data_IF_189988255325
#
_entry.id   IF_189988255325
#
_cell.length_a   1.000
_cell.length_b   1.000
_cell.length_c   1.000
_cell.angle_alpha   90.00
_cell.angle_beta   90.00
_cell.angle_gamma   90.00
#
_symmetry.space_group_name_H-M   'P 1'
#
loop_
_entity.id
_entity.type
_entity.pdbx_description
1 polymer ?
#
# COMPACT_ATOMS: atom_id res chain seq x y z
N UNK A 1 -46.32 23.31 -13.72
CA UNK A 1 -45.05 22.86 -13.48
C UNK A 1 -45.21 22.22 -12.01
N UNK A 2 -44.89 21.07 -12.48
CA UNK A 2 -45.10 19.85 -10.88
C UNK A 2 -44.68 19.38 -10.48
N UNK A 3 -44.60 19.68 -9.20
CA UNK A 3 -43.34 19.25 -8.48
C UNK A 3 -43.59 18.18 -7.45
N UNK A 4 -42.58 17.17 -7.72
CA UNK A 4 -42.10 15.78 -6.95
C UNK A 4 -42.13 16.22 -5.98
N UNK A 5 -42.63 15.16 -4.55
CA UNK A 5 -41.79 15.28 -3.22
C UNK A 5 -40.76 14.05 -3.07
N UNK A 6 -39.92 13.65 -2.46
CA UNK A 6 -38.99 12.83 -2.13
C UNK A 6 -39.75 11.91 -1.57
N UNK A 7 -39.76 10.58 -1.96
CA UNK A 7 -40.66 8.98 -1.60
C UNK A 7 -39.54 9.02 -0.10
N UNK A 8 -40.07 8.74 0.91
CA UNK A 8 -38.86 8.06 2.27
C UNK A 8 -39.05 6.34 1.99
N UNK A 9 -38.24 6.14 1.92
CA UNK A 9 -37.96 4.35 1.62
C UNK A 9 -37.69 3.81 3.39
N UNK A 10 -38.78 3.40 4.25
CA UNK A 10 -38.39 3.18 5.29
C UNK A 10 -38.68 1.02 5.37
N UNK A 11 -37.20 0.98 5.68
CA UNK A 11 -36.79 -0.52 6.13
C UNK A 11 -37.24 -0.58 6.99
N UNK A 12 -38.10 -2.26 6.60
CA UNK A 12 -38.40 -2.72 8.06
C UNK A 12 -37.61 -4.04 8.12
N UNK A 13 -37.50 -3.90 9.40
CA UNK A 13 -37.09 -5.06 10.37
C UNK A 13 -37.59 -6.35 10.50
N UNK A 14 -37.39 -7.66 9.41
CA UNK A 14 -38.10 -8.43 9.46
C UNK A 14 -36.69 -9.44 9.69
N UNK A 15 -37.28 -9.82 11.33
CA UNK A 15 -37.19 -11.23 12.01
C UNK A 15 -35.90 -11.98 11.38
N UNK A 16 -34.82 -12.13 12.39
CA UNK A 16 -33.83 -13.12 12.17
C UNK A 16 -34.47 -14.36 13.00
N UNK A 17 -34.72 -15.64 12.46
CA UNK A 17 -34.90 -16.65 13.21
C UNK A 17 -33.44 -17.71 13.67
N UNK A 18 -33.54 -18.22 14.65
CA UNK A 18 -32.33 -19.03 15.34
C UNK A 18 -32.36 -20.42 14.43
N UNK A 19 -30.97 -20.44 14.06
CA UNK A 19 -30.63 -21.78 12.92
C UNK A 19 -30.57 -22.98 14.44
N UNK A 20 -30.87 -24.07 14.39
CA UNK A 20 -30.81 -25.58 15.45
C UNK A 20 -29.58 -26.14 14.87
N UNK A 21 -28.49 -26.60 15.83
CA UNK A 21 -27.66 -27.34 15.63
C UNK A 21 -27.75 -29.01 14.67
N UNK A 22 -26.95 -28.95 13.51
CA UNK A 22 -27.12 -30.09 13.21
C UNK A 22 -25.45 -31.05 13.47
N UNK A 23 -26.34 -32.59 13.65
CA UNK A 23 -25.81 -33.18 14.46
C UNK A 23 -24.57 -33.65 13.49
N UNK A 24 -23.65 -34.25 14.34
CA UNK A 24 -22.37 -35.01 14.11
C UNK A 24 -22.34 -35.99 13.32
N UNK A 25 -21.20 -36.17 11.91
CA UNK A 25 -20.70 -37.03 11.70
C UNK A 25 -19.37 -37.29 11.15
N UNK A 26 -19.08 -37.98 11.09
CA UNK A 26 -17.20 -38.66 11.46
C UNK A 26 -16.18 -37.71 10.72
N UNK A 27 -14.98 -38.28 11.25
CA UNK A 27 -13.63 -38.22 11.17
C UNK A 27 -13.30 -37.92 9.70
N UNK A 28 -13.60 -36.94 8.13
CA UNK A 28 -12.88 -36.83 7.38
C UNK A 28 -10.83 -36.46 7.29
N UNK A 29 -10.06 -37.34 7.07
CA UNK A 29 -8.81 -36.89 7.14
C UNK A 29 -8.57 -35.44 6.88
N UNK A 30 -7.29 -34.75 7.10
CA UNK A 30 -6.60 -33.44 6.81
C UNK A 30 -6.44 -33.61 5.14
N UNK A 31 -7.40 -33.06 4.44
CA UNK A 31 -7.03 -33.29 2.80
C UNK A 31 -5.91 -31.77 3.19
N UNK A 32 -4.64 -32.56 2.49
CA UNK A 32 -3.03 -31.39 2.34
C UNK A 32 -3.49 -30.45 1.14
N UNK A 33 -3.69 -28.97 1.90
CA UNK A 33 -3.86 -28.12 0.60
C UNK A 33 -2.54 -28.63 -0.45
N UNK A 34 -2.39 -28.69 -1.31
CA UNK A 34 -1.67 -28.74 -2.70
C UNK A 34 -1.13 -27.54 -3.12
N UNK A 35 0.11 -27.79 -3.14
CA UNK A 35 1.19 -26.11 -2.91
C UNK A 35 0.83 -26.21 -4.54
N UNK A 36 0.08 -24.83 -4.93
CA UNK A 36 -0.22 -24.04 -6.08
C UNK A 36 -1.53 -25.09 -7.18
N UNK A 37 -2.51 -24.46 -7.39
CA UNK A 37 -3.32 -24.88 -8.45
C UNK A 37 -3.01 -24.56 -9.79
N UNK A 38 -2.42 -24.25 -10.19
CA UNK A 38 -1.59 -23.86 -11.80
C UNK A 38 -1.23 -24.69 -12.37
N UNK A 39 -0.32 -26.06 -11.85
CA UNK A 39 0.04 -27.01 -12.19
C UNK A 39 -0.90 -28.28 -13.10
N UNK A 40 -1.92 -27.74 -13.12
CA UNK A 40 -3.00 -28.86 -13.46
C UNK A 40 -2.60 -29.59 -14.99
N UNK A 41 -1.51 -30.02 -15.22
CA UNK A 41 -1.36 -31.06 -16.27
C UNK A 41 -2.68 -32.50 -16.11
N UNK A 42 -3.05 -32.11 -17.19
CA UNK A 42 -4.49 -33.16 -17.12
C UNK A 42 -4.05 -34.25 -16.74
N UNK A 43 -4.42 -35.40 -16.27
CA UNK A 43 -3.85 -36.66 -16.43
C UNK A 43 -2.74 -37.18 -15.98
N UNK A 44 -2.00 -36.92 -14.94
CA UNK A 44 -1.06 -37.63 -14.07
C UNK A 44 -1.74 -38.57 -13.30
N UNK A 45 -2.69 -39.71 -13.79
CA UNK A 45 -2.29 -41.05 -13.15
C UNK A 45 -0.80 -41.61 -12.58
N UNK A 46 -0.62 -41.91 -11.67
CA UNK A 46 0.96 -42.19 -11.60
C UNK A 46 1.76 -43.41 -12.47
N UNK A 47 1.84 -42.99 -13.33
CA UNK A 47 2.77 -43.80 -14.42
C UNK A 47 3.99 -44.26 -13.66
N UNK A 48 4.92 -45.38 -13.62
CA UNK A 48 5.94 -45.95 -13.08
C UNK A 48 7.11 -45.26 -14.11
N UNK A 49 7.95 -44.37 -13.15
CA UNK A 49 9.11 -44.28 -13.52
C UNK A 49 9.94 -44.11 -15.42
N UNK A 50 9.48 -45.36 -15.59
CA UNK A 50 9.79 -46.20 -17.21
C UNK A 50 9.67 -45.65 -18.36
N UNK A 51 8.24 -44.65 -18.58
CA UNK A 51 7.73 -43.92 -19.27
C UNK A 51 7.65 -42.67 -19.49
N UNK A 52 8.89 -42.05 -19.29
CA UNK A 52 8.99 -40.56 -20.19
C UNK A 52 9.97 -40.42 -21.06
N UNK A 53 9.28 -41.03 -22.44
CA UNK A 53 10.42 -40.65 -23.52
C UNK A 53 9.86 -39.47 -24.04
N UNK A 54 10.14 -38.06 -24.16
CA UNK A 54 10.67 -36.84 -24.85
C UNK A 54 10.75 -37.76 -25.64
N UNK A 55 10.08 -37.66 -27.18
CA UNK A 55 11.01 -37.84 -28.67
C UNK A 55 11.47 -36.84 -29.08
N UNK A 56 11.92 -35.99 -28.20
CA UNK A 56 12.99 -35.09 -28.64
C UNK A 56 13.97 -35.13 -27.61
N UNK A 57 15.69 -35.16 -28.03
CA UNK A 57 16.66 -35.63 -27.02
C UNK A 57 16.90 -34.23 -26.07
N UNK A 58 16.04 -34.57 -25.20
CA UNK A 58 16.16 -33.60 -23.49
C UNK A 58 17.94 -32.82 -23.58
N UNK A 59 18.01 -32.02 -23.65
CA UNK A 59 19.21 -30.97 -22.61
C UNK A 59 19.46 -31.42 -21.85
N UNK A 60 19.98 -32.51 -21.46
CA UNK A 60 20.66 -33.42 -20.13
C UNK A 60 21.11 -32.56 -19.01
N UNK A 61 21.48 -31.66 -19.14
CA UNK A 61 21.63 -30.59 -17.63
C UNK A 61 20.07 -29.60 -17.55
N UNK A 62 19.51 -29.96 -18.40
CA UNK A 62 18.07 -29.12 -18.05
C UNK A 62 16.59 -29.59 -16.75
N UNK A 63 17.16 -31.59 -17.81
CA UNK A 63 16.68 -32.20 -16.37
C UNK A 63 16.77 -32.44 -15.27
N UNK A 64 18.31 -33.08 -15.06
CA UNK A 64 19.25 -32.72 -13.67
C UNK A 64 18.95 -31.63 -12.94
N UNK A 65 19.32 -30.18 -13.61
CA UNK A 65 19.00 -29.01 -12.91
C UNK A 65 16.74 -29.21 -12.39
N UNK A 66 16.53 -29.23 -12.67
CA UNK A 66 15.25 -28.91 -12.71
C UNK A 66 14.75 -30.13 -11.78
N UNK A 67 15.57 -30.55 -11.70
CA UNK A 67 14.89 -32.18 -10.68
C UNK A 67 15.92 -31.89 -9.40
N UNK A 68 16.99 -31.42 -9.14
CA UNK A 68 17.65 -31.04 -7.49
C UNK A 68 17.16 -29.79 -7.85
N UNK A 69 16.86 -28.40 -8.03
CA UNK A 69 16.30 -27.49 -7.95
C UNK A 69 14.53 -27.85 -7.23
N UNK A 70 14.23 -28.97 -7.84
CA UNK A 70 12.71 -29.05 -7.53
C UNK A 70 12.84 -29.96 -5.77
N UNK A 71 13.92 -30.66 -5.90
CA UNK A 71 14.36 -31.76 -4.44
C UNK A 71 14.79 -30.31 -3.43
N UNK A 72 15.76 -29.55 -3.92
CA UNK A 72 15.95 -28.29 -2.92
C UNK A 72 15.10 -27.52 -2.24
N UNK A 73 13.99 -27.15 -3.60
CA UNK A 73 13.13 -25.88 -3.36
C UNK A 73 11.93 -26.76 -2.24
N UNK A 74 12.06 -28.12 -2.71
CA UNK A 74 10.75 -28.72 -2.00
C UNK A 74 10.95 -29.06 0.24
N UNK A 75 12.36 -28.52 0.33
CA UNK A 75 12.78 -28.48 1.11
C UNK A 75 13.23 -27.01 1.84
N UNK A 76 13.06 -26.50 0.95
CA UNK A 76 13.26 -24.80 1.34
C UNK A 76 11.92 -24.57 1.46
N UNK A 77 10.53 -24.89 1.14
CA UNK A 77 9.24 -24.56 1.09
C UNK A 77 8.55 -25.27 2.25
N UNK A 78 9.55 -26.35 3.17
CA UNK A 78 8.63 -26.74 4.47
C UNK A 78 9.41 -25.52 5.57
N UNK A 79 10.90 -25.21 5.18
CA UNK A 79 11.44 -23.73 6.09
C UNK A 79 10.71 -22.77 5.43
N UNK A 80 10.04 -22.47 4.33
CA UNK A 80 10.00 -21.24 4.38
C UNK A 80 8.14 -21.13 4.62
N UNK A 81 7.62 -21.81 5.07
CA UNK A 81 6.82 -21.36 6.04
C UNK A 81 6.84 -20.98 7.01
N UNK A 82 7.75 -20.92 7.73
CA UNK A 82 8.49 -20.35 9.07
C UNK A 82 9.18 -19.20 8.74
N UNK A 83 9.94 -19.10 7.77
CA UNK A 83 10.63 -18.46 7.25
C UNK A 83 9.95 -17.03 6.72
N UNK A 84 8.84 -17.44 5.90
CA UNK A 84 7.83 -16.40 5.23
C UNK A 84 7.18 -15.61 6.89
N UNK A 85 6.75 -16.39 7.70
CA UNK A 85 6.16 -15.82 8.85
C UNK A 85 7.01 -15.02 9.39
N UNK A 86 8.38 -15.25 9.41
CA UNK A 86 9.27 -14.40 10.07
C UNK A 86 9.51 -12.87 9.29
N UNK A 87 9.09 -12.96 7.67
CA UNK A 87 9.35 -11.50 7.34
C UNK A 87 8.38 -10.67 7.62
N UNK A 88 9.05 -10.09 7.30
CA UNK A 88 7.89 -8.91 7.94
C UNK A 88 7.90 -7.91 6.82
N UNK A 89 7.25 -7.89 5.68
CA UNK A 89 7.25 -7.69 4.16
C UNK A 89 6.72 -6.01 4.45
N UNK A 90 6.88 -5.30 3.55
CA UNK A 90 5.91 -4.17 3.06
C UNK A 90 5.59 -3.93 1.35
N UNK A 91 4.50 -4.25 1.14
CA UNK A 91 3.97 -4.05 -0.28
C UNK A 91 3.37 -2.78 -0.53
N UNK A 92 3.84 -1.78 -1.28
CA UNK A 92 2.91 -0.33 -1.86
C UNK A 92 2.37 -0.99 -3.02
N UNK A 93 0.95 -1.31 -3.21
CA UNK A 93 0.26 -1.30 -4.46
C UNK A 93 0.03 0.15 -5.34
N UNK A 94 0.24 0.51 -6.47
CA UNK A 94 -0.70 1.07 -7.19
C UNK A 94 -1.34 0.60 -8.13
N UNK A 95 -2.39 1.18 -8.79
CA UNK A 95 -3.80 0.26 -9.89
C UNK A 95 -4.02 1.54 -10.56
N UNK A 96 -4.20 1.50 -11.86
CA UNK A 96 -5.38 2.30 -12.84
C UNK A 96 -6.80 1.50 -12.40
N UNK A 97 -7.78 2.90 -13.00
CA UNK A 97 -8.98 2.41 -13.11
C UNK A 97 -9.50 0.83 -12.82
N UNK A 98 -10.16 0.83 -12.35
CA UNK A 98 -10.66 -0.92 -12.09
C UNK A 98 -10.11 -2.01 -12.50
N UNK A 99 -8.57 -2.09 -12.02
CA UNK A 99 -7.23 -2.94 -12.63
C UNK A 99 -6.88 -3.98 -11.38
N UNK A 100 -8.17 -4.18 -10.56
CA UNK A 100 -7.58 -5.19 -9.59
C UNK A 100 -7.12 -5.05 -8.70
N UNK A 101 -6.34 -4.15 -8.34
CA UNK A 101 -5.67 -3.74 -7.33
C UNK A 101 -6.03 -4.39 -6.10
N UNK A 102 -7.48 -4.24 -5.34
CA UNK A 102 -7.49 -4.24 -4.42
C UNK A 102 -7.68 -5.73 -4.28
N UNK A 103 -8.41 -6.61 -5.15
CA UNK A 103 -8.16 -8.14 -5.38
C UNK A 103 -6.48 -8.36 -4.97
N UNK A 104 -5.51 -8.02 -5.78
CA UNK A 104 -3.99 -8.41 -5.50
C UNK A 104 -3.94 -8.19 -4.08
N UNK A 105 -4.51 -6.94 -3.50
CA UNK A 105 -4.20 -6.41 -1.84
C UNK A 105 -4.50 -7.59 -1.37
N UNK A 106 -5.65 -7.92 -1.21
CA UNK A 106 -6.97 -8.95 -0.58
C UNK A 106 -5.92 -10.68 -0.90
N UNK A 107 -5.47 -10.93 -1.83
CA UNK A 107 -4.41 -11.96 -2.08
C UNK A 107 -3.34 -12.30 -1.52
N UNK A 108 -2.49 -10.86 -1.38
CA UNK A 108 -0.91 -11.15 -0.70
C UNK A 108 -1.56 -10.91 0.63
N UNK A 109 -2.73 -10.22 1.37
CA UNK A 109 -2.71 -10.31 2.95
C UNK A 109 -3.34 -11.83 3.29
N UNK A 110 -4.05 -12.02 2.37
CA UNK A 110 -4.19 -13.83 2.68
C UNK A 110 -3.01 -15.14 2.34
N UNK A 111 -2.47 -14.72 1.76
CA UNK A 111 -1.39 -15.90 1.40
C UNK A 111 -0.04 -15.51 2.33
N UNK A 112 0.05 -13.98 2.91
CA UNK A 112 1.37 -13.97 3.94
C UNK A 112 0.39 -13.58 5.16
N UNK A 113 -0.49 -13.38 5.43
CA UNK A 113 -1.28 -13.27 6.81
C UNK A 113 -0.84 -11.98 6.76
N UNK A 114 -0.88 -10.71 6.13
CA UNK A 114 -0.36 -9.02 6.12
C UNK A 114 -2.09 -8.81 6.38
N UNK A 115 -1.72 -6.83 7.21
CA UNK A 115 -2.51 -6.46 7.31
C UNK A 115 -2.79 -5.68 5.75
N UNK A 116 -4.14 -5.43 5.71
CA UNK A 116 -4.60 -4.95 4.93
C UNK A 116 -4.58 -3.62 4.75
N UNK A 117 -4.24 -2.53 4.44
CA UNK A 117 -3.94 -1.02 5.07
C UNK A 117 -4.44 -0.38 3.54
N UNK A 118 -5.68 0.84 3.70
CA UNK A 118 -6.15 1.30 3.11
C UNK A 118 -5.84 2.47 3.30
N UNK A 119 -6.09 3.77 2.30
CA UNK A 119 -6.13 5.58 3.17
C UNK A 119 -7.38 5.56 4.02
N UNK A 120 -8.57 4.99 4.60
CA UNK A 120 -9.29 5.13 5.23
C UNK A 120 -8.72 4.44 6.52
N UNK A 121 -7.53 3.78 6.35
CA UNK A 121 -7.05 3.61 7.83
C UNK A 121 -6.03 4.83 8.31
N UNK A 122 -5.91 5.02 7.26
CA UNK A 122 -4.43 6.17 8.23
C UNK A 122 -4.96 7.69 8.12
N UNK A 123 -6.31 7.90 7.85
CA UNK A 123 -7.35 8.86 7.86
C UNK A 123 -7.79 8.17 9.58
N UNK A 124 -7.86 6.99 10.00
CA UNK A 124 -8.51 6.82 11.49
C UNK A 124 -7.31 7.04 12.57
N UNK A 125 -6.20 6.80 12.04
CA UNK A 125 -4.67 7.15 12.77
C UNK A 125 -4.69 8.38 12.81
N UNK A 126 -4.99 9.76 12.11
CA UNK A 126 -4.80 11.03 12.05
C UNK A 126 -6.05 11.69 13.11
N UNK A 127 -7.26 11.11 12.62
CA UNK A 127 -8.37 11.43 13.59
C UNK A 127 -8.24 11.09 15.23
N UNK A 128 -7.31 9.88 15.65
CA UNK A 128 -7.17 9.88 16.65
C UNK A 128 -6.04 10.80 17.46
N UNK A 129 -5.36 11.86 16.70
CA UNK A 129 -4.64 12.60 17.22
C UNK A 129 -5.14 14.00 17.30
N UNK A 130 -6.31 14.18 17.22
CA UNK A 130 -6.78 15.39 17.89
C UNK A 130 -7.50 16.22 16.98
N UNK A 131 -8.04 17.46 17.19
CA UNK A 131 -9.01 18.58 16.33
C UNK A 131 -8.11 19.30 15.31
N UNK A 132 -6.80 19.49 15.37
CA UNK A 132 -6.08 19.83 14.41
C UNK A 132 -6.15 18.94 13.16
N UNK A 133 -5.80 17.44 13.15
CA UNK A 133 -5.36 17.04 11.89
C UNK A 133 -7.27 16.91 11.18
N UNK A 134 -7.98 16.23 12.19
CA UNK A 134 -9.28 16.54 11.63
C UNK A 134 -9.64 17.76 10.62
N UNK A 135 -9.11 19.19 11.25
CA UNK A 135 -9.04 20.53 10.57
C UNK A 135 -8.44 20.31 9.49
N UNK A 136 -7.17 19.99 9.59
CA UNK A 136 -6.04 19.93 7.90
C UNK A 136 -7.32 19.26 6.73
N UNK A 137 -8.00 17.55 7.53
CA UNK A 137 -8.82 16.76 6.69
C UNK A 137 -10.05 17.46 5.83
N UNK A 138 -10.70 18.10 7.13
CA UNK A 138 -12.11 18.53 6.65
C UNK A 138 -11.83 19.55 5.29
N UNK A 139 -10.39 20.69 5.69
CA UNK A 139 -10.17 21.39 4.54
C UNK A 139 -9.94 20.78 3.00
N UNK A 140 -9.57 19.91 3.31
CA UNK A 140 -8.83 18.69 2.34
C UNK A 140 -9.85 17.99 1.27
N UNK A 141 -11.05 18.02 2.10
CA UNK A 141 -12.48 16.96 1.52
C UNK A 141 -13.16 18.21 0.78
N UNK A 142 -13.34 19.07 1.31
CA UNK A 142 -13.56 20.32 0.54
C UNK A 142 -12.64 21.01 -0.81
N UNK A 143 -11.48 20.81 -0.82
CA UNK A 143 -10.74 21.36 -1.60
C UNK A 143 -10.02 20.23 -2.99
N UNK A 144 -10.72 19.18 -2.61
CA UNK A 144 -10.59 17.92 -3.45
C UNK A 144 -11.70 18.22 -4.76
N UNK A 145 -12.49 19.30 -4.84
CA UNK A 145 -13.37 20.05 -5.73
C UNK A 145 -13.13 21.28 -5.83
N UNK A 146 -11.73 22.25 -5.67
CA UNK A 146 -11.72 23.40 -5.63
C UNK A 146 -9.89 23.16 -5.78
N UNK A 147 -9.36 22.90 -7.18
CA UNK A 147 -8.07 22.93 -7.37
C UNK A 147 -7.11 23.98 -6.75
N UNK A 148 -8.10 25.05 -6.68
CA UNK A 148 -6.43 26.46 -6.41
C UNK A 148 -6.87 26.87 -4.83
N UNK A 149 -7.79 26.68 -3.96
CA UNK A 149 -7.85 26.62 -2.58
C UNK A 149 -6.88 25.43 -1.89
N UNK A 150 -6.31 24.49 -2.58
CA UNK A 150 -5.52 23.55 -2.11
C UNK A 150 -4.05 23.67 -1.42
N UNK A 151 -3.59 24.61 -2.67
CA UNK A 151 -1.73 24.43 -2.22
C UNK A 151 -1.21 25.29 -0.79
N UNK A 152 -1.81 25.75 -0.07
CA UNK A 152 -1.43 25.59 1.83
C UNK A 152 -1.64 24.42 2.07
N UNK A 153 -2.63 24.22 1.83
CA UNK A 153 -3.16 22.48 2.99
C UNK A 153 -2.23 21.20 2.10
N UNK A 154 -1.61 21.03 1.26
CA UNK A 154 -1.07 20.26 0.05
C UNK A 154 -0.04 19.83 1.55
N UNK A 155 0.85 20.84 1.75
CA UNK A 155 2.12 20.24 2.62
C UNK A 155 1.83 19.26 3.75
N UNK A 156 0.87 19.98 4.92
CA UNK A 156 0.00 19.29 5.74
C UNK A 156 -0.36 17.96 5.53
N UNK A 157 -1.10 17.83 4.39
CA UNK A 157 -1.43 16.31 4.07
C UNK A 157 -0.68 15.87 4.33
N UNK A 158 0.25 15.34 2.75
CA UNK A 158 1.58 14.80 2.96
C UNK A 158 2.21 14.51 4.12
N UNK A 159 2.52 15.61 4.74
CA UNK A 159 3.36 14.98 6.20
C UNK A 159 2.48 14.21 7.07
N UNK A 160 0.77 14.65 7.38
CA UNK A 160 0.20 13.43 8.09
C UNK A 160 0.36 12.39 7.66
N UNK A 161 0.28 12.18 6.10
CA UNK A 161 -0.53 10.66 5.64
C UNK A 161 0.74 9.77 5.51
N UNK A 162 2.15 10.69 5.19
CA UNK A 162 3.16 9.78 5.15
C UNK A 162 3.57 9.29 6.62
N UNK A 163 3.89 10.11 7.72
CA UNK A 163 3.48 10.18 9.31
C UNK A 163 3.02 8.81 9.12
N UNK A 164 1.42 8.52 9.34
CA UNK A 164 0.65 7.51 9.50
C UNK A 164 1.00 6.08 8.80
N UNK A 165 1.27 6.65 7.26
CA UNK A 165 1.58 5.26 6.96
C UNK A 165 3.06 4.50 7.06
N UNK A 166 4.27 5.19 7.27
CA UNK A 166 5.33 4.69 7.59
C UNK A 166 4.90 4.29 9.07
N UNK A 167 3.96 5.04 10.56
CA UNK A 167 3.74 4.16 11.30
C UNK A 167 3.60 2.53 10.79
N UNK A 168 2.56 1.93 10.07
CA UNK A 168 2.26 0.76 9.59
C UNK A 168 3.42 0.04 9.00
N UNK A 169 3.94 0.68 8.04
CA UNK A 169 5.34 0.37 7.39
C UNK A 169 6.56 -0.55 8.44
N UNK A 170 6.58 0.68 9.68
CA UNK A 170 7.34 0.34 10.86
C UNK A 170 7.20 -1.16 11.36
N UNK A 171 5.89 -1.33 11.24
CA UNK A 171 5.62 -2.66 12.11
C UNK A 171 5.58 -3.65 11.08
N UNK A 172 5.70 -3.59 9.96
CA UNK A 172 5.73 -4.66 9.03
C UNK A 172 4.52 -5.40 8.99
N UNK A 173 4.86 -6.26 7.67
CA UNK A 173 3.57 -7.37 7.58
C UNK A 173 2.45 -6.50 7.16
N UNK A 174 2.77 -5.61 5.62
CA UNK A 174 1.45 -4.93 5.40
C UNK A 174 1.48 -4.90 3.70
N UNK A 175 -0.02 -4.95 3.32
CA UNK A 175 0.35 -4.48 2.07
C UNK A 175 -1.05 -3.27 1.99
N UNK A 176 -0.17 -2.15 1.55
CA UNK A 176 -1.17 -0.67 1.33
C UNK A 176 -1.77 -0.75 -0.11
N UNK A 177 -2.87 -0.81 -0.29
CA UNK A 177 -3.94 -0.62 -1.21
C UNK A 177 -4.29 1.03 -1.52
N UNK A 178 -3.92 1.92 -0.78
CA UNK A 178 -4.34 3.36 -0.88
C UNK A 178 -3.97 4.18 -2.45
N UNK A 179 -4.08 5.39 -2.82
CA UNK A 179 -4.01 6.24 -3.50
C UNK A 179 -2.54 6.28 -3.30
N UNK A 180 -1.65 6.59 -4.10
CA UNK A 180 -0.08 6.79 -4.37
C UNK A 180 0.64 6.63 -3.10
N UNK A 181 0.60 5.36 -2.39
CA UNK A 181 1.04 4.94 -1.30
C UNK A 181 2.94 5.41 -1.81
N UNK A 182 3.44 4.69 -3.02
CA UNK A 182 4.69 4.60 -3.56
C UNK A 182 5.53 6.12 -3.60
N UNK A 183 4.48 6.97 -3.47
CA UNK A 183 5.01 8.29 -3.83
C UNK A 183 4.67 9.02 -2.17
N UNK A 184 3.92 8.76 -1.46
CA UNK A 184 3.85 9.26 -0.03
C UNK A 184 4.97 8.89 0.69
N UNK A 185 5.44 7.98 1.01
CA UNK A 185 6.93 7.44 0.94
C UNK A 185 8.16 7.32 0.79
N UNK A 186 9.17 8.46 1.08
CA UNK A 186 10.90 8.32 0.14
C UNK A 186 11.19 6.45 -0.02
N UNK A 187 11.85 6.12 -1.08
CA UNK A 187 12.70 4.61 -1.33
C UNK A 187 13.12 4.46 0.15
N UNK A 188 12.06 3.84 0.79
CA UNK A 188 12.67 2.64 2.03
C UNK A 188 13.24 1.62 1.71
N UNK A 189 14.14 1.14 2.22
CA UNK A 189 14.46 -0.55 2.05
C UNK A 189 13.39 -1.26 2.84
N UNK A 190 13.25 -2.32 2.41
CA UNK A 190 12.36 -3.07 3.08
C UNK A 190 10.80 -2.86 2.09
N UNK A 191 10.47 -1.75 1.15
CA UNK A 191 9.13 -1.42 0.88
C UNK A 191 8.79 -1.80 -0.67
N UNK A 192 8.64 -2.94 -1.26
CA UNK A 192 8.33 -3.27 -2.92
C UNK A 192 6.85 -1.89 -3.33
N UNK A 193 7.55 -1.53 -4.26
CA UNK A 193 6.26 -0.77 -5.43
C UNK A 193 5.94 -1.47 -6.41
N UNK A 194 4.42 -1.72 -6.31
CA UNK A 194 4.07 -2.85 -7.52
C UNK A 194 3.04 -1.90 -7.72
N UNK A 195 3.01 -1.82 -9.22
CA UNK A 195 1.83 -1.29 -9.47
C UNK A 195 1.20 -3.00 -10.92
N UNK A 196 0.02 -2.56 -10.95
CA UNK A 196 -0.87 -3.39 -11.44
C UNK A 196 -1.77 -2.63 -12.57
N UNK A 197 -2.29 -3.26 -13.81
CA UNK A 197 -2.54 -2.55 -15.05
C UNK A 197 -3.59 -3.51 -15.69
N UNK A 198 -4.83 -3.16 -16.20
CA UNK A 198 -5.42 -4.26 -16.55
C UNK A 198 -5.84 -3.77 -18.75
N UNK A 199 -6.05 -4.63 -19.68
CA UNK A 199 -6.62 -3.96 -20.84
C UNK A 199 -7.77 -2.85 -20.66
N UNK A 200 -8.00 -2.50 -21.12
CA UNK A 200 -9.12 -1.40 -21.02
C UNK A 200 -10.64 -2.19 -21.29
N UNK A 201 -10.97 -3.17 -22.21
CA UNK A 201 -12.10 -3.84 -22.47
C UNK A 201 -12.53 -4.86 -21.03
N UNK A 202 -11.41 -4.90 -20.15
CA UNK A 202 -11.78 -5.70 -18.88
C UNK A 202 -12.58 -4.71 -17.91
N UNK A 203 -11.63 -3.59 -17.84
CA UNK A 203 -11.85 -2.63 -16.70
C UNK A 203 -13.12 -2.02 -17.27
N UNK A 204 -13.86 -1.70 -18.61
CA UNK A 204 -14.71 -1.33 -18.70
C UNK A 204 -16.05 -2.25 -18.03
N UNK A 205 -15.93 -3.48 -18.56
CA UNK A 205 -16.52 -4.35 -18.09
C UNK A 205 -16.85 -4.62 -16.88
N UNK A 206 -15.97 -4.34 -16.25
CA UNK A 206 -15.66 -4.43 -14.44
C UNK A 206 -16.69 -3.21 -13.96
N UNK A 207 -16.34 -2.12 -14.96
CA UNK A 207 -17.28 -0.97 -14.24
C UNK A 207 -18.98 -0.92 -14.49
N UNK A 208 -19.05 -1.76 -15.91
CA UNK A 208 -20.34 -1.95 -15.88
C UNK A 208 -20.87 -3.09 -14.75
N UNK A 209 -20.11 -3.90 -14.39
CA UNK A 209 -20.31 -4.98 -13.06
C UNK A 209 -20.48 -4.41 -11.83
N UNK A 210 -20.04 -3.42 -11.78
CA UNK A 210 -20.37 -3.27 -10.27
C UNK A 210 -20.95 -1.45 -10.31
N UNK A 211 -21.24 -0.64 -10.87
CA UNK A 211 -21.75 0.04 -11.26
C UNK A 211 -22.67 -0.14 -12.16
N UNK A 212 -23.21 -1.08 -12.44
CA UNK A 212 -24.91 -1.14 -13.32
C UNK A 212 -24.77 0.12 -14.81
N UNK A 213 -23.68 0.55 -15.01
CA UNK A 213 -23.63 1.59 -16.03
C UNK A 213 -22.93 0.57 -18.13
N UNK A 214 -23.57 1.49 -18.76
CA UNK A 214 -24.06 1.18 -20.44
C UNK A 214 -22.46 1.16 -20.48
N UNK A 215 -22.00 0.78 -21.39
CA UNK A 215 -20.71 0.42 -21.51
C UNK A 215 -19.46 1.64 -21.86
N UNK A 216 -20.34 2.48 -22.78
CA UNK A 216 -20.23 3.99 -22.93
C UNK A 216 -19.59 4.55 -21.49
N UNK A 217 -20.87 4.96 -20.75
CA UNK A 217 -20.71 5.44 -19.81
C UNK A 217 -19.38 4.75 -18.73
N UNK A 218 -19.28 3.43 -18.78
CA UNK A 218 -18.60 3.00 -18.07
C UNK A 218 -16.81 2.94 -18.59
N UNK A 219 -16.76 2.96 -19.84
CA UNK A 219 -15.35 3.75 -20.30
C UNK A 219 -14.97 5.02 -20.18
N UNK A 220 -16.01 5.86 -20.81
CA UNK A 220 -15.90 7.53 -20.14
C UNK A 220 -15.44 7.71 -18.46
N UNK A 221 -16.07 6.71 -17.75
CA UNK A 221 -15.60 6.99 -16.56
C UNK A 221 -14.46 6.42 -15.87
N UNK A 222 -14.00 5.32 -16.68
CA UNK A 222 -12.36 4.48 -16.22
C UNK A 222 -11.20 5.41 -16.76
N UNK A 223 -11.83 6.08 -17.98
CA UNK A 223 -10.68 7.04 -18.79
C UNK A 223 -10.91 8.26 -17.49
N UNK A 224 -11.71 8.80 -17.34
CA UNK A 224 -11.96 9.92 -16.70
C UNK A 224 -11.67 9.97 -14.92
N UNK A 225 -11.56 9.02 -14.58
CA UNK A 225 -10.63 8.58 -13.28
C UNK A 225 -9.28 8.39 -13.21
N UNK A 226 -8.88 7.68 -14.56
CA UNK A 226 -7.75 7.71 -14.36
C UNK A 226 -6.99 8.82 -14.85
N UNK A 227 -7.35 9.85 -15.92
CA UNK A 227 -6.74 11.17 -16.11
C UNK A 227 -6.50 11.90 -14.38
N UNK A 228 -8.20 11.75 -13.96
CA UNK A 228 -8.03 12.65 -12.43
C UNK A 228 -6.73 12.48 -11.55
N UNK A 229 -6.47 10.50 -11.27
CA UNK A 229 -5.63 10.34 -10.49
C UNK A 229 -3.94 10.94 -11.52
N UNK A 230 -4.26 11.26 -12.39
CA UNK A 230 -2.79 11.04 -13.09
C UNK A 230 -2.68 12.85 -12.68
N UNK A 231 -3.37 13.77 -12.89
CA UNK A 231 -3.14 15.14 -12.58
C UNK A 231 -3.55 14.93 -11.06
N UNK A 232 -4.34 14.43 -10.36
CA UNK A 232 -3.77 14.90 -8.74
C UNK A 232 -2.18 13.97 -8.64
N UNK A 233 -1.81 13.21 -8.90
CA UNK A 233 -0.36 12.59 -8.65
C UNK A 233 0.63 13.83 -9.09
N UNK A 234 0.56 14.40 -9.99
CA UNK A 234 1.21 15.55 -10.51
C UNK A 234 1.15 16.81 -9.93
N UNK A 235 -0.15 17.36 -8.98
CA UNK A 235 -0.38 17.98 -8.33
C UNK A 235 0.45 17.63 -7.04
N UNK A 236 -0.19 17.08 -6.26
CA UNK A 236 0.26 16.35 -5.39
C UNK A 236 2.05 15.92 -4.85
N UNK A 237 2.39 15.29 -6.05
CA UNK A 237 3.64 14.86 -5.95
C UNK A 237 5.01 15.17 -7.28
N UNK A 238 4.38 15.92 -7.93
CA UNK A 238 5.10 16.39 -9.08
C UNK A 238 5.22 15.71 -10.19
N UNK A 239 4.66 14.04 -9.88
CA UNK A 239 5.08 13.04 -10.31
C UNK A 239 4.12 12.28 -11.36
N UNK A 240 4.56 11.94 -12.72
CA UNK A 240 3.39 11.35 -13.54
C UNK A 240 3.21 9.16 -13.36
N UNK A 241 2.30 9.30 -12.25
CA UNK A 241 1.80 7.68 -11.90
C UNK A 241 2.11 6.61 -13.39
N UNK A 242 2.19 7.37 -13.93
CA UNK A 242 2.24 5.96 -15.24
C UNK A 242 3.81 5.79 -15.77
N UNK A 243 4.49 6.75 -15.06
CA UNK A 243 6.05 6.80 -15.41
C UNK A 243 6.47 5.15 -14.46
N UNK A 244 6.94 4.00 -15.43
CA UNK A 244 7.49 3.04 -15.42
C UNK A 244 9.13 2.93 -14.00
N UNK A 245 9.39 4.10 -13.67
CA UNK A 245 10.53 4.16 -12.54
C UNK A 245 10.13 4.36 -11.63
N UNK A 246 9.27 4.94 -11.00
CA UNK A 246 8.44 4.40 -9.85
C UNK A 246 8.12 3.55 -9.07
N UNK A 247 8.24 2.74 -9.61
CA UNK A 247 7.58 0.82 -9.41
C UNK A 247 9.08 0.42 -9.57
N UNK A 248 9.31 -0.46 -8.81
CA UNK A 248 10.52 -1.67 -8.64
C UNK A 248 9.66 -2.83 -9.89
N UNK A 249 8.34 -3.00 -9.77
CA UNK A 249 7.49 -4.28 -10.73
C UNK A 249 6.65 -3.20 -10.85
N UNK A 250 5.97 -3.94 -12.85
CA UNK A 250 4.64 -3.54 -13.26
C UNK A 250 4.38 -4.79 -13.62
N UNK A 251 3.18 -5.01 -13.11
CA UNK A 251 2.53 -5.93 -13.55
C UNK A 251 1.05 -5.96 -14.83
N UNK A 252 0.69 -6.74 -15.79
CA UNK A 252 -0.81 -6.32 -16.73
C UNK A 252 -1.40 -7.94 -16.18
N UNK A 253 -2.67 -7.64 -16.29
CA UNK A 253 -3.36 -8.70 -16.18
C UNK A 253 -4.33 -9.24 -17.41
N UNK A 254 -3.76 -8.87 -18.40
CA UNK A 254 -3.92 -8.86 -19.24
C UNK A 254 -4.21 -10.55 -20.08
N UNK A 255 -2.78 -11.44 -19.52
CA UNK A 255 -2.74 -12.55 -19.84
C UNK A 255 -3.12 -13.47 -18.23
N UNK A 256 -2.11 -12.76 -17.26
CA UNK A 256 -1.79 -13.31 -15.87
C UNK A 256 -2.81 -13.20 -15.00
N UNK A 257 -3.23 -14.02 -14.37
CA UNK A 257 -4.27 -13.86 -13.13
C UNK A 257 -4.04 -12.93 -11.90
N UNK A 258 -4.76 -12.51 -10.98
CA UNK A 258 -4.15 -12.17 -9.64
C UNK A 258 -3.45 -13.04 -8.88
N UNK A 259 -3.76 -14.43 -9.14
CA UNK A 259 -3.08 -15.37 -8.16
C UNK A 259 -1.53 -15.74 -8.79
N UNK A 260 -1.34 -15.58 -10.05
CA UNK A 260 -0.09 -15.70 -10.41
C UNK A 260 0.95 -14.42 -10.64
N UNK A 261 0.01 -13.54 -10.59
CA UNK A 261 0.98 -12.37 -9.70
C UNK A 261 1.11 -12.14 -8.45
N UNK A 262 0.33 -12.51 -7.45
CA UNK A 262 0.44 -12.80 -6.05
C UNK A 262 1.51 -13.30 -5.43
N UNK A 263 1.60 -14.96 -6.57
CA UNK A 263 2.52 -15.53 -6.25
C UNK A 263 3.86 -15.00 -6.72
N UNK A 264 4.32 -14.49 -8.07
CA UNK A 264 5.06 -13.60 -8.47
C UNK A 264 5.91 -12.53 -7.15
N UNK A 265 4.49 -11.73 -6.36
CA UNK A 265 5.09 -10.66 -5.65
C UNK A 265 5.77 -11.37 -4.30
N UNK A 266 4.74 -12.43 -3.83
CA UNK A 266 5.29 -13.33 -2.62
C UNK A 266 6.51 -13.64 -3.00
N UNK A 267 7.46 -14.37 -4.05
CA UNK A 267 8.51 -14.41 -4.18
C UNK A 267 9.60 -13.74 -3.90
N UNK A 268 9.05 -12.19 -4.63
CA UNK A 268 9.98 -11.22 -4.54
C UNK A 268 9.81 -10.56 -3.57
N UNK A 269 8.92 -10.53 -2.59
CA UNK A 269 8.74 -10.10 -1.36
C UNK A 269 9.94 -11.31 -0.13
N UNK A 270 9.81 -12.42 -0.63
CA UNK A 270 10.76 -13.14 0.14
C UNK A 270 12.65 -13.29 0.23
N UNK A 271 12.49 -12.18 -0.67
CA UNK A 271 14.74 -11.18 -1.39
C UNK A 271 14.75 -10.56 0.38
N UNK A 272 15.94 -11.05 0.24
CA UNK A 272 16.61 -9.90 1.73
C UNK A 272 16.86 -8.64 1.66
N UNK A 273 16.38 -7.69 0.58
CA UNK A 273 15.96 -6.15 -0.36
C UNK A 273 15.14 -5.91 0.20
N UNK A 274 14.14 -6.38 0.52
CA UNK A 274 12.38 -6.45 0.89
C UNK A 274 11.97 -6.94 2.04
N UNK A 275 13.17 -7.32 2.83
CA UNK A 275 13.13 -7.55 4.18
C UNK A 275 13.84 -6.52 4.99
N UNK A 276 12.64 -6.35 7.00
CA UNK A 276 13.58 -5.10 7.57
C UNK A 276 14.68 -6.25 8.39
N UNK A 277 15.90 -5.40 7.82
CA UNK A 277 16.85 -5.41 8.68
C UNK A 277 17.62 -5.04 9.50
N UNK A 278 18.12 -5.12 10.63
CA UNK A 278 18.39 -4.24 11.65
C UNK A 278 18.93 -2.80 11.23
N UNK A 279 19.60 -3.05 10.28
CA UNK A 279 20.40 -1.79 9.83
C UNK A 279 19.29 -0.86 8.82
N UNK A 280 18.55 -1.45 8.49
CA UNK A 280 17.02 -0.27 7.67
C UNK A 280 16.18 -0.12 8.60
N UNK A 281 15.88 -0.84 9.96
CA UNK A 281 15.29 -0.37 10.75
C UNK A 281 15.24 1.01 11.50
N UNK A 282 17.23 1.53 11.56
CA UNK A 282 17.24 2.63 11.86
C UNK A 282 16.80 3.37 11.19
N UNK A 283 17.44 3.26 9.82
CA UNK A 283 16.97 4.36 8.90
C UNK A 283 15.18 4.58 8.67
N UNK A 284 14.71 3.43 8.62
CA UNK A 284 13.11 3.15 9.11
C UNK A 284 12.65 4.56 9.96
N UNK A 285 13.28 3.87 11.20
CA UNK A 285 12.91 3.94 12.83
C UNK A 285 13.26 5.82 12.78
N UNK A 286 14.36 6.48 12.50
CA UNK A 286 14.45 7.84 11.97
C UNK A 286 13.94 9.02 11.41
N UNK A 287 13.67 8.04 10.14
CA UNK A 287 12.24 8.83 9.13
C UNK A 287 10.84 8.87 9.44
N UNK A 288 10.49 7.72 10.53
CA UNK A 288 9.11 8.17 10.52
C UNK A 288 9.59 9.03 12.46
N UNK A 289 10.75 9.70 12.66
CA UNK A 289 10.26 10.57 14.05
C UNK A 289 10.94 11.49 13.31
N UNK A 290 11.63 11.82 12.21
CA UNK A 290 11.58 13.02 11.48
C UNK A 290 10.48 13.13 11.19
N UNK A 291 9.42 12.89 10.48
CA UNK A 291 8.20 12.81 9.90
C UNK A 291 7.20 12.70 11.20
N UNK A 292 7.13 12.71 12.20
CA UNK A 292 6.75 13.03 13.40
C UNK A 292 6.72 13.86 14.40
N UNK A 293 7.80 14.82 13.91
CA UNK A 293 8.42 16.22 14.42
C UNK A 293 7.62 16.92 13.25
N UNK A 294 7.57 17.08 12.41
CA UNK A 294 7.12 18.06 11.15
C UNK A 294 5.16 17.72 11.42
N UNK A 295 4.89 16.17 11.07
CA UNK A 295 3.62 16.19 11.61
C UNK A 295 3.15 16.91 13.16
N UNK A 296 3.55 17.15 14.44
CA UNK A 296 3.72 17.25 15.35
C UNK A 296 3.10 19.04 15.18
N UNK A 297 4.38 19.91 14.07
CA UNK A 297 5.04 21.15 13.72
C UNK A 297 3.03 21.79 12.81
N UNK A 298 3.12 20.98 11.69
CA UNK A 298 1.72 21.31 11.39
C UNK A 298 0.75 20.76 11.88
N UNK A 299 0.72 20.68 13.21
CA UNK A 299 -0.96 20.47 13.74
C UNK A 299 -0.67 20.83 14.73
N UNK A 300 0.60 21.62 15.22
CA UNK A 300 -0.08 23.17 16.12
C UNK A 300 -0.47 24.51 15.87
N UNK A 301 -1.30 25.23 16.24
CA UNK A 301 -1.90 26.17 15.64
C UNK A 301 -0.77 27.23 15.39
N UNK A 302 0.69 27.27 16.56
CA UNK A 302 1.42 28.07 16.27
C UNK A 302 2.52 27.89 15.08
N UNK A 303 2.59 26.99 14.83
CA UNK A 303 3.67 26.31 14.18
C UNK A 303 3.06 25.89 12.56
N UNK A 304 1.95 25.75 12.61
CA UNK A 304 1.55 24.95 11.14
C UNK A 304 1.50 26.16 9.58
N UNK A 305 1.73 27.53 9.96
CA UNK A 305 2.04 28.50 8.89
C UNK A 305 3.35 28.38 8.24
N UNK A 306 4.32 27.94 9.31
CA UNK A 306 6.00 27.57 8.79
C UNK A 306 6.50 26.32 8.17
N UNK A 307 7.17 26.98 7.14
CA UNK A 307 8.08 25.54 5.79
C UNK A 307 8.91 25.38 6.70
N UNK A 308 9.11 24.03 7.45
CA UNK A 308 9.70 23.74 8.19
C UNK A 308 10.25 22.17 7.90
N UNK A 309 11.19 21.95 7.31
CA UNK A 309 11.66 20.36 7.85
C UNK A 309 12.02 19.68 8.49
N UNK A 310 12.18 18.20 8.99
CA UNK A 310 12.60 17.62 9.86
C UNK A 310 13.50 16.36 9.69
N UNK A 311 14.98 15.93 9.91
CA UNK A 311 15.13 14.97 9.82
C UNK A 311 15.56 14.51 11.10
N UNK A 312 15.85 13.40 11.43
CA UNK A 312 16.31 12.49 12.43
C UNK A 312 17.61 11.55 12.17
N UNK A 313 18.38 11.64 13.33
CA UNK A 313 19.15 10.75 13.40
C UNK A 313 19.58 10.50 14.99
N UNK A 314 19.20 8.93 15.24
CA UNK A 314 19.20 8.05 16.46
C UNK A 314 18.56 9.10 17.55
N UNK A 315 17.03 9.94 17.08
CA UNK A 315 16.72 10.39 18.02
C UNK A 315 17.53 11.84 17.97
N UNK A 316 18.45 12.37 17.48
CA UNK A 316 18.93 14.01 17.59
C UNK A 316 18.30 14.02 16.28
N UNK A 317 16.87 15.38 16.56
CA UNK A 317 16.20 16.28 15.46
C UNK A 317 17.21 17.60 14.51
N UNK A 318 17.52 16.87 13.43
CA UNK A 318 17.76 18.60 13.02
C UNK A 318 16.26 19.28 12.29
N UNK A 319 16.54 20.43 12.85
CA UNK A 319 15.06 21.18 12.05
C UNK A 319 15.84 22.19 11.23
N UNK A 320 14.94 22.02 9.64
CA UNK A 320 15.22 23.23 9.02
C UNK A 320 14.34 24.07 8.24
N UNK A 321 14.52 25.67 8.20
CA UNK A 321 13.27 26.26 7.92
C UNK A 321 13.91 27.52 7.85
N UNK A 322 12.50 28.49 7.25
CA UNK A 322 13.01 30.04 7.54
C UNK A 322 13.91 30.36 8.66
N UNK A 323 14.24 32.06 8.51
CA UNK A 323 14.41 32.83 9.54
C UNK A 323 13.65 32.96 10.35
N UNK A 324 13.39 32.41 11.59
CA UNK A 324 12.57 32.64 12.99
C UNK A 324 12.73 34.05 14.15
N UNK A 325 12.00 34.47 14.42
CA UNK A 325 11.69 35.46 15.68
C UNK A 325 11.99 34.22 16.81
N UNK A 326 12.62 35.08 17.64
CA UNK A 326 13.03 34.34 19.28
C UNK A 326 11.49 33.61 19.79
N UNK A 327 10.65 34.10 19.55
CA UNK A 327 8.83 33.34 20.14
C UNK A 327 8.87 32.69 19.38
N UNK A 328 9.06 32.70 17.80
CA UNK A 328 8.37 31.16 16.83
C UNK A 328 9.55 29.96 16.91
N UNK A 329 10.79 30.59 17.18
CA UNK A 329 11.62 29.52 17.61
C UNK A 329 11.73 28.92 18.42
N UNK A 330 11.01 29.51 19.63
CA UNK A 330 10.68 28.83 21.01
C UNK A 330 9.71 27.92 21.08
N UNK A 331 8.38 28.21 20.27
CA UNK A 331 7.21 27.26 19.67
C UNK A 331 7.85 25.80 19.29
N UNK A 332 8.51 26.20 18.17
CA UNK A 332 8.95 25.05 17.30
C UNK A 332 9.66 24.09 18.15
N UNK A 333 10.68 24.39 18.88
CA UNK A 333 11.86 23.86 19.67
C UNK A 333 11.09 22.84 20.62
N UNK A 334 9.62 24.11 21.41
CA UNK A 334 8.93 23.40 22.33
C UNK A 334 7.90 22.15 21.76
N UNK A 335 6.86 22.22 20.80
CA UNK A 335 6.87 21.49 19.58
C UNK A 335 7.81 20.05 19.38
N UNK A 336 8.64 20.08 19.26
CA UNK A 336 9.68 19.23 18.59
C UNK A 336 9.89 18.58 19.50
N UNK A 337 10.77 19.17 20.91
CA UNK A 337 10.72 18.69 21.97
C UNK A 337 10.14 17.26 22.59
N UNK A 338 8.52 18.04 22.45
CA UNK A 338 7.61 17.25 23.09
C UNK A 338 7.53 16.19 22.33
N UNK A 339 7.96 15.84 21.46
CA UNK A 339 7.71 14.27 20.24
C UNK A 339 8.21 13.35 20.84
N UNK A 340 7.96 11.98 21.20
CA UNK A 340 8.60 10.83 21.83
C UNK A 340 9.47 10.26 21.08
N UNK A 341 10.81 9.96 21.90
CA UNK A 341 11.91 9.75 20.89
C UNK A 341 12.60 10.45 20.67
N UNK A 342 12.61 11.96 20.35
CA UNK A 342 13.60 12.95 20.66
C UNK A 342 14.32 13.42 21.74
N UNK A 343 15.45 12.90 21.51
CA UNK A 343 16.63 12.96 22.19
C UNK A 343 17.21 14.60 22.85
N UNK A 344 17.72 15.49 20.99
CA UNK A 344 18.21 16.44 20.84
C UNK A 344 17.40 17.23 20.37
N UNK A 345 17.11 18.68 19.63
CA UNK A 345 16.99 19.19 19.04
C UNK A 345 17.27 20.49 18.95
N UNK A 346 18.17 20.34 16.96
CA UNK A 346 19.11 22.03 16.38
C UNK A 346 18.00 22.43 15.51
N UNK A 347 18.28 23.53 14.95
CA UNK A 347 17.32 24.21 14.35
C UNK A 347 18.54 25.36 13.57
N UNK A 348 18.32 24.99 12.12
CA UNK A 348 19.05 25.63 11.33
C UNK A 348 17.96 26.49 10.34
N UNK A 349 18.59 28.05 10.37
CA UNK A 349 17.83 28.47 9.62
C UNK A 349 18.72 28.26 7.92
N UNK A 350 17.67 27.71 7.28
CA UNK A 350 18.01 27.60 5.41
C UNK A 350 16.65 27.47 4.90
N UNK A 351 17.06 27.53 3.46
CA UNK A 351 15.71 27.13 2.10
C UNK A 351 15.44 25.98 2.29
N UNK A 352 13.95 25.36 2.85
CA UNK A 352 13.25 23.98 2.56
C UNK A 352 13.08 23.93 1.33
N UNK A 353 13.24 23.18 0.61
CA UNK A 353 12.99 23.00 -0.76
C UNK A 353 11.90 22.18 -0.50
N UNK A 354 10.12 22.84 -1.04
CA UNK A 354 9.19 22.19 -0.67
C UNK A 354 8.88 20.90 -1.88
N UNK A 355 9.45 20.69 -2.08
CA UNK A 355 10.00 19.74 -2.98
C UNK A 355 10.91 18.41 -2.78
N UNK A 356 11.32 18.16 -1.95
CA UNK A 356 12.41 17.24 -0.90
C UNK A 356 11.18 16.65 -0.39
N UNK A 357 10.15 17.22 0.57
CA UNK A 357 9.61 15.92 1.29
C UNK A 357 9.19 14.84 0.15
N UNK A 358 9.03 14.85 -1.45
CA UNK A 358 8.73 13.66 -2.15
C UNK A 358 9.71 12.59 -2.38
N UNK A 359 11.07 13.15 -1.33
CA UNK A 359 12.90 12.29 -1.84
C UNK A 359 12.95 10.62 -1.13
#
# INVERSE_FOLDING_TARGET
MRSVPPAAFSLSLQHVRPCRPRRARPRDRPVAPRCYPWVTAAGARAHPAARWVLQSRPNRLIYHHLIETSKRWQDTCTLSREYLRSLLPVALISRGTMSGGETLARCLAGRLSLRHICREDLIAVLDSRGEHAKRVRASLDRATRAYDQFSQLRRPYLILMRFALLGFIREGNVVYSGYAGHLLVPKTPCCMRVRISAPMPMRVRKAMERLGLPEEEARELVLREDDDRVRWARFMYGRDIRDPHLYDIWFSLDKMSVETICAMIVAGLAEKQYQLAPENERVLNDLYLGTGVEAALVSDARTLSLEIAARSQDGNVLIEGPFLEDHQLADVLGVARAVEGVKSVEYQPGCVSSFELAL
#
